data_IF_918424074329
#
_entry.id   IF_918424074329
#
_cell.length_a   1.000
_cell.length_b   1.000
_cell.length_c   1.000
_cell.angle_alpha   90.00
_cell.angle_beta   90.00
_cell.angle_gamma   90.00
#
_symmetry.space_group_name_H-M   'P 1'
#
loop_
_entity.id
_entity.type
_entity.pdbx_description
1 polymer ?
#
# COMPACT_ATOMS: atom_id res chain seq x y z
N UNK A 1 -10.54 18.37 -17.16
CA UNK A 1 -10.73 17.70 -16.15
C UNK A 1 -9.66 17.70 -15.68
N UNK A 2 -9.41 17.38 -13.86
CA UNK A 2 -8.49 17.44 -13.29
C UNK A 2 -8.49 16.00 -12.96
N UNK A 3 -7.74 15.00 -13.31
CA UNK A 3 -7.49 13.83 -13.16
C UNK A 3 -7.24 13.87 -11.31
N UNK A 4 -8.37 14.14 -10.66
CA UNK A 4 -8.15 13.82 -9.24
C UNK A 4 -7.21 12.46 -9.24
N UNK A 5 -6.25 11.98 -8.21
CA UNK A 5 -6.07 10.90 -7.96
C UNK A 5 -6.64 10.05 -7.04
N UNK A 6 -7.19 8.90 -7.38
CA UNK A 6 -8.09 8.11 -6.51
C UNK A 6 -7.37 7.74 -5.57
N UNK A 7 -6.76 8.35 -4.29
CA UNK A 7 -6.70 8.03 -2.82
C UNK A 7 -7.04 6.13 -2.72
N UNK A 8 -7.87 5.66 -2.92
CA UNK A 8 -8.72 4.61 -2.41
C UNK A 8 -7.63 3.42 -3.25
N UNK A 9 -7.58 4.13 -4.51
CA UNK A 9 -7.25 3.05 -5.02
C UNK A 9 -5.67 2.69 -5.09
N UNK A 10 -4.99 4.04 -4.81
CA UNK A 10 -3.33 3.47 -3.87
C UNK A 10 -3.07 2.78 -3.24
N UNK A 11 -4.64 3.07 -1.95
CA UNK A 11 -4.55 2.71 -1.09
C UNK A 11 -4.74 1.22 -0.98
N UNK A 12 -5.15 0.56 -2.25
CA UNK A 12 -5.60 -0.78 -2.50
C UNK A 12 -4.53 -1.70 -3.10
N UNK A 13 -3.87 -0.55 -3.89
CA UNK A 13 -2.44 -1.41 -4.44
C UNK A 13 -1.89 -1.68 -3.45
N UNK A 14 -1.26 -0.60 -1.63
CA UNK A 14 -0.24 -1.25 -0.94
C UNK A 14 -1.06 -2.67 0.24
N UNK A 15 -2.30 -2.64 0.19
CA UNK A 15 -3.18 -3.22 0.42
C UNK A 15 -2.63 -5.21 0.11
N UNK A 16 -3.23 -4.98 -1.32
CA UNK A 16 -2.53 -6.21 -1.79
C UNK A 16 -0.99 -6.54 -2.06
N UNK A 17 -0.28 -5.41 -1.91
CA UNK A 17 1.14 -6.08 -1.97
C UNK A 17 1.23 -6.60 -0.60
N UNK A 18 1.13 -5.78 0.20
CA UNK A 18 0.91 -6.04 1.89
C UNK A 18 0.60 -7.55 1.70
N UNK A 19 -0.23 -8.20 1.51
CA UNK A 19 -1.44 -9.18 1.52
C UNK A 19 -0.38 -10.53 0.95
N UNK A 20 -0.50 -9.86 -0.36
CA UNK A 20 0.54 -10.86 -1.61
C UNK A 20 2.20 -11.19 -0.59
N UNK A 21 2.45 -10.17 -0.21
CA UNK A 21 3.85 -10.33 0.48
C UNK A 21 3.39 -11.10 1.79
N UNK A 22 3.07 -10.91 2.83
CA UNK A 22 2.65 -12.14 4.24
C UNK A 22 1.75 -13.70 3.92
N UNK A 23 1.42 -13.66 2.48
CA UNK A 23 0.60 -14.75 1.93
C UNK A 23 2.04 -15.69 1.66
N UNK A 24 3.22 -15.43 0.67
CA UNK A 24 4.36 -15.66 0.57
C UNK A 24 5.16 -16.45 1.50
N UNK A 25 5.35 -15.41 2.64
CA UNK A 25 5.83 -16.23 4.00
C UNK A 25 4.71 -17.17 4.89
N UNK A 26 3.48 -17.43 4.74
CA UNK A 26 2.91 -18.37 5.39
C UNK A 26 3.04 -19.30 3.95
N UNK A 27 3.22 -19.53 2.81
CA UNK A 27 3.07 -20.37 1.81
C UNK A 27 4.84 -21.08 1.83
N UNK A 28 5.84 -20.67 2.74
CA UNK A 28 6.95 -20.88 2.40
C UNK A 28 7.15 -21.64 4.13
N UNK A 29 5.99 -21.34 4.39
CA UNK A 29 5.89 -22.32 6.21
C UNK A 29 6.88 -21.55 7.40
N UNK A 30 7.30 -19.77 6.70
CA UNK A 30 8.04 -19.35 7.86
C UNK A 30 7.04 -18.18 9.01
N UNK A 31 5.83 -18.17 8.54
CA UNK A 31 4.63 -17.43 9.68
C UNK A 31 3.38 -18.51 9.21
N UNK A 32 2.60 -18.09 10.14
CA UNK A 32 1.50 -18.87 10.59
C UNK A 32 0.76 -18.23 10.13
N UNK A 33 -0.82 -18.76 9.54
CA UNK A 33 -2.15 -17.22 8.87
C UNK A 33 -2.47 -16.51 9.87
N UNK A 34 -2.02 -16.83 11.24
CA UNK A 34 -2.61 -15.58 12.14
C UNK A 34 -1.55 -14.52 12.35
N UNK A 35 -0.42 -15.19 12.46
CA UNK A 35 0.49 -13.99 12.23
C UNK A 35 1.17 -13.20 10.89
N UNK A 36 0.56 -13.66 9.88
CA UNK A 36 0.12 -13.20 8.89
C UNK A 36 -1.30 -12.09 9.26
N UNK A 37 -2.38 -12.02 9.41
CA UNK A 37 -3.22 -11.62 9.62
C UNK A 37 -3.11 -10.61 10.69
N UNK A 38 -2.46 -11.35 11.52
CA UNK A 38 -2.22 -9.95 13.03
C UNK A 38 -1.31 -8.76 12.54
N UNK A 39 -0.17 -9.44 11.65
CA UNK A 39 0.58 -8.00 10.64
C UNK A 39 -0.29 -7.25 9.69
N UNK A 40 -0.55 -7.84 9.21
CA UNK A 40 -1.36 -7.26 7.73
C UNK A 40 -2.52 -6.27 8.51
N UNK A 41 -3.29 -6.78 9.99
CA UNK A 41 -4.17 -5.46 10.69
C UNK A 41 -3.78 -4.17 11.31
N UNK A 42 -2.07 -4.85 11.61
CA UNK A 42 -1.38 -3.62 12.38
C UNK A 42 -0.65 -2.96 11.40
N UNK A 43 -0.21 -3.56 9.82
CA UNK A 43 0.04 -2.02 8.28
C UNK A 43 -1.28 -1.49 8.43
N UNK A 44 -2.54 -1.82 8.23
CA UNK A 44 -3.46 -1.19 7.93
C UNK A 44 -3.93 -0.03 8.64
N UNK A 45 -3.84 -0.11 9.64
CA UNK A 45 -3.72 1.07 11.33
C UNK A 45 -2.22 2.03 11.01
N UNK A 46 -1.61 1.34 10.56
CA UNK A 46 -0.13 2.38 10.37
C UNK A 46 0.13 3.73 9.73
N UNK A 47 0.93 4.72 10.89
CA UNK A 47 0.93 5.71 10.42
C UNK A 47 1.61 5.71 9.24
N UNK A 48 2.50 4.93 9.04
CA UNK A 48 3.74 4.46 8.21
C UNK A 48 3.06 4.55 6.65
N UNK A 49 1.66 3.69 6.69
CA UNK A 49 0.88 3.56 5.39
C UNK A 49 0.51 4.39 4.57
N UNK A 50 -0.13 5.51 5.92
CA UNK A 50 -0.58 6.41 5.32
C UNK A 50 0.31 7.60 4.87
N UNK A 51 1.25 7.94 5.12
CA UNK A 51 2.17 8.60 4.77
C UNK A 51 2.76 8.16 3.58
N UNK A 52 2.99 6.84 2.95
CA UNK A 52 3.20 6.37 2.01
C UNK A 52 2.01 6.10 0.96
N UNK A 53 0.87 6.43 1.60
CA UNK A 53 -0.02 6.62 0.50
C UNK A 53 -0.44 8.38 0.29
N UNK A 54 0.08 9.10 1.07
CA UNK A 54 0.51 10.52 0.99
C UNK A 54 1.28 10.95 -0.21
N UNK A 55 2.41 10.39 0.17
CA UNK A 55 3.89 10.59 -0.76
C UNK A 55 3.52 9.86 -2.24
N UNK A 56 3.12 8.61 -2.78
CA UNK A 56 2.34 8.29 -3.93
C UNK A 56 1.73 9.20 -4.59
N UNK A 57 0.37 9.33 -3.84
CA UNK A 57 -0.53 10.59 -4.23
C UNK A 57 0.36 11.67 -5.23
N UNK A 58 0.81 12.37 -3.54
CA UNK A 58 1.57 14.22 -4.44
C UNK A 58 2.59 13.39 -5.72
N UNK A 59 3.44 12.35 -5.26
CA UNK A 59 4.14 11.74 -7.09
C UNK A 59 3.75 11.85 -7.84
N UNK A 60 2.05 11.23 -7.94
CA UNK A 60 1.67 10.80 -9.27
C UNK A 60 0.66 12.24 -9.52
N UNK A 61 0.28 13.27 -8.99
CA UNK A 61 -0.16 14.26 -9.07
C UNK A 61 0.61 14.95 -9.90
N UNK A 62 2.10 15.09 -9.74
CA UNK A 62 3.28 16.02 -9.85
C UNK A 62 3.81 15.19 -11.02
N UNK A 63 3.65 13.65 -11.45
CA UNK A 63 3.62 13.22 -12.66
C UNK A 63 3.13 13.61 -13.65
N UNK A 64 1.78 14.04 -12.99
CA UNK A 64 -0.02 14.31 -14.00
C UNK A 64 0.93 15.66 -14.73
N UNK A 65 0.93 16.56 -13.70
CA UNK A 65 1.30 17.53 -13.96
C UNK A 65 2.59 17.75 -15.02
N UNK A 66 3.05 16.94 -15.20
CA UNK A 66 4.66 16.80 -15.97
C UNK A 66 5.95 17.74 -15.13
N UNK A 67 5.68 17.70 -13.96
CA UNK A 67 6.56 18.35 -12.98
C UNK A 67 7.73 16.84 -12.70
N UNK A 68 7.52 15.49 -12.49
CA UNK A 68 8.59 14.63 -12.48
C UNK A 68 8.84 13.43 -13.26
N UNK A 69 9.50 13.09 -14.35
CA UNK A 69 9.51 12.19 -14.83
C UNK A 69 9.80 10.57 -14.54
#
# INVERSE_FOLDING_TARGET
>A
MHDEIDRDAVEEVHRLQNLAALNALVERGQWTQREADHIHAAFMRSDALQTLITHDVQRLEAFLAGQVH
#
